data_IF_000225523827
#
_entry.id   IF_000225523827
#
_cell.length_a   1.000
_cell.length_b   1.000
_cell.length_c   1.000
_cell.angle_alpha   90.00
_cell.angle_beta   90.00
_cell.angle_gamma   90.00
#
_symmetry.space_group_name_H-M   'P 1'
#
loop_
_entity.id
_entity.type
_entity.pdbx_description
1 polymer ?
#
# COMPACT_ATOMS: atom_id res chain seq x y z
N UNK A 1 24.74 -20.00 38.54
CA UNK A 1 23.62 -19.06 37.82
C UNK A 1 22.15 -19.25 37.98
N UNK A 2 21.80 -17.72 38.43
CA UNK A 2 20.58 -17.46 39.14
C UNK A 2 20.07 -17.25 37.46
N UNK A 3 18.99 -18.03 36.95
CA UNK A 3 17.90 -17.64 36.38
C UNK A 3 17.04 -16.65 37.20
N UNK A 4 16.95 -15.37 36.41
CA UNK A 4 16.03 -13.94 36.59
C UNK A 4 14.88 -15.22 36.19
N UNK A 5 13.84 -14.88 36.69
CA UNK A 5 12.34 -15.27 36.05
C UNK A 5 12.04 -13.83 35.58
N UNK A 6 11.93 -14.45 34.16
CA UNK A 6 11.66 -13.65 32.84
C UNK A 6 10.54 -13.77 32.73
N UNK A 7 9.75 -14.95 33.45
CA UNK A 7 7.87 -14.82 33.16
C UNK A 7 7.68 -13.54 33.13
N UNK A 8 6.57 -13.41 32.39
CA UNK A 8 5.73 -11.59 32.33
C UNK A 8 5.57 -11.51 33.46
N UNK A 9 5.56 -10.14 33.95
CA UNK A 9 5.09 -10.04 35.76
C UNK A 9 3.33 -10.65 35.28
N UNK A 10 2.54 -10.66 36.56
CA UNK A 10 1.15 -11.13 36.71
C UNK A 10 0.29 -9.72 36.61
N UNK A 11 0.57 -8.81 36.55
CA UNK A 11 0.11 -7.13 36.34
C UNK A 11 0.80 -6.67 35.43
N UNK A 12 -0.05 -6.15 34.21
CA UNK A 12 0.19 -5.86 33.33
C UNK A 12 -0.07 -4.03 33.33
N UNK A 13 1.26 -3.32 33.54
CA UNK A 13 1.27 -2.19 33.85
C UNK A 13 0.68 -1.48 32.04
N UNK A 14 0.07 0.18 31.95
CA UNK A 14 0.02 0.84 30.92
C UNK A 14 0.99 0.59 30.21
N UNK A 15 2.41 0.91 30.19
CA UNK A 15 3.74 0.46 29.85
C UNK A 15 4.08 -0.70 28.94
N UNK A 16 3.33 -1.82 29.57
CA UNK A 16 3.91 -3.14 28.80
C UNK A 16 2.59 -3.56 27.84
N UNK A 17 1.43 -2.50 28.05
CA UNK A 17 0.11 -2.66 27.03
C UNK A 17 0.80 -2.08 25.70
N UNK A 18 1.22 -1.03 25.94
CA UNK A 18 1.87 0.05 24.85
C UNK A 18 2.92 -0.48 24.19
N UNK A 19 3.64 -1.52 24.98
CA UNK A 19 4.82 -2.07 24.58
C UNK A 19 4.33 -3.07 23.20
N UNK A 20 3.48 -3.90 23.93
CA UNK A 20 2.79 -4.86 23.01
C UNK A 20 2.60 -4.26 21.51
N UNK A 21 1.29 -3.60 22.02
CA UNK A 21 0.61 -2.62 20.98
C UNK A 21 1.10 -1.89 19.75
N UNK A 22 2.48 -1.35 20.15
CA UNK A 22 3.66 -0.92 19.57
C UNK A 22 4.20 -1.78 18.75
N UNK A 23 4.81 -3.24 19.16
CA UNK A 23 5.75 -3.99 18.69
C UNK A 23 4.60 -4.96 18.34
N UNK A 24 2.98 -4.57 17.57
CA UNK A 24 2.01 -6.00 17.54
C UNK A 24 1.75 -7.30 17.95
N UNK A 25 2.24 -7.42 18.93
CA UNK A 25 2.22 -8.49 19.68
C UNK A 25 1.11 -9.30 20.14
N UNK A 26 0.88 -10.87 19.29
CA UNK A 26 -0.17 -11.07 19.72
C UNK A 26 -0.93 -10.98 21.39
N UNK A 27 0.46 -11.17 22.09
CA UNK A 27 -0.11 -10.86 23.83
C UNK A 27 -1.18 -9.81 23.80
N UNK A 28 -1.19 -8.76 22.90
CA UNK A 28 -2.02 -7.82 22.70
C UNK A 28 -3.49 -7.81 23.16
N UNK A 29 -3.41 -9.25 22.22
CA UNK A 29 -4.94 -9.61 21.16
C UNK A 29 -5.47 -10.38 22.36
N UNK A 30 -4.47 -11.32 22.94
CA UNK A 30 -5.30 -12.42 24.43
C UNK A 30 -5.38 -11.44 25.86
N UNK A 31 -4.84 -10.07 25.71
CA UNK A 31 -5.20 -8.89 26.66
C UNK A 31 -6.31 -8.94 26.58
N UNK A 32 -6.81 -8.37 25.54
CA UNK A 32 -8.17 -7.83 25.03
C UNK A 32 -8.96 -8.80 24.89
N UNK A 33 -9.39 -10.31 24.32
CA UNK A 33 -9.83 -11.14 24.50
C UNK A 33 -10.30 -11.46 26.32
N UNK A 34 -9.37 -11.23 26.88
CA UNK A 34 -9.53 -11.49 28.40
C UNK A 34 -10.03 -9.98 29.62
N UNK A 35 -10.50 -9.17 28.35
CA UNK A 35 -10.88 -7.66 29.06
C UNK A 35 -9.80 -7.27 29.72
N UNK A 36 -8.70 -7.62 30.03
CA UNK A 36 -7.36 -6.67 30.43
C UNK A 36 -6.73 -5.47 30.39
N UNK A 37 -7.27 -5.13 28.54
CA UNK A 37 -5.96 -4.12 27.60
C UNK A 37 -6.89 -2.89 27.85
N UNK A 38 -6.41 -2.12 28.80
CA UNK A 38 -7.03 -1.09 28.70
C UNK A 38 -7.60 0.01 27.65
N UNK A 39 -8.09 1.21 27.55
CA UNK A 39 -8.73 1.88 26.58
C UNK A 39 -7.37 2.93 26.19
N UNK A 40 -6.73 3.34 27.34
CA UNK A 40 -6.55 4.80 26.82
C UNK A 40 -4.88 3.80 25.87
N UNK A 41 -4.09 2.69 26.40
CA UNK A 41 -2.78 2.60 25.65
C UNK A 41 -3.45 2.10 24.30
N UNK A 42 -4.84 1.33 23.87
CA UNK A 42 -5.39 0.74 22.43
C UNK A 42 -5.83 2.38 21.97
N UNK A 43 -6.05 3.09 22.39
CA UNK A 43 -6.48 4.79 21.73
C UNK A 43 -5.06 5.17 21.17
N UNK A 44 -4.71 5.12 22.22
CA UNK A 44 -3.18 5.55 21.30
C UNK A 44 -2.89 5.10 20.37
N UNK A 45 -2.54 3.59 20.33
CA UNK A 45 -2.38 3.01 19.14
C UNK A 45 -3.25 2.89 17.83
N UNK A 46 -4.63 3.15 18.57
CA UNK A 46 -5.78 3.39 16.90
C UNK A 46 -5.36 5.07 16.52
N UNK A 47 -4.66 6.19 17.25
CA UNK A 47 -4.83 7.25 16.44
C UNK A 47 -3.53 7.49 15.91
N UNK A 48 -2.47 6.88 16.49
CA UNK A 48 -1.01 7.17 15.87
C UNK A 48 -0.44 5.47 15.57
N UNK A 49 0.52 5.57 14.60
CA UNK A 49 1.02 4.99 13.61
C UNK A 49 2.57 4.54 14.68
N UNK A 50 1.82 3.93 15.70
CA UNK A 50 3.48 2.78 16.17
C UNK A 50 4.94 1.97 15.83
N UNK A 51 4.24 1.90 14.32
CA UNK A 51 5.40 1.08 13.62
C UNK A 51 7.05 1.47 14.30
N UNK A 52 8.01 0.39 14.53
CA UNK A 52 9.37 0.70 14.67
C UNK A 52 9.85 1.30 12.92
N UNK A 53 9.66 -0.08 12.21
CA UNK A 53 10.01 0.36 10.64
C UNK A 53 8.91 0.09 9.62
N UNK A 54 8.43 1.43 9.33
CA UNK A 54 6.99 1.08 7.93
C UNK A 54 7.42 0.28 6.93
N UNK A 55 8.34 0.22 6.33
CA UNK A 55 8.76 -0.18 5.61
C UNK A 55 8.93 -2.06 5.20
N UNK A 56 9.05 -2.12 6.42
CA UNK A 56 9.32 -3.31 6.79
C UNK A 56 8.27 -4.08 7.61
N UNK A 57 7.21 -3.08 8.22
CA UNK A 57 5.96 -3.90 8.65
C UNK A 57 5.02 -3.64 8.19
N UNK A 58 3.48 -3.95 7.97
CA UNK A 58 2.29 -3.78 7.20
C UNK A 58 1.60 -3.03 8.22
N UNK A 59 0.98 -2.12 7.73
CA UNK A 59 -0.18 -1.02 8.78
C UNK A 59 -0.90 -1.60 9.36
N UNK A 60 -1.31 -1.17 10.54
CA UNK A 60 -2.07 -2.29 11.60
C UNK A 60 -3.41 -2.41 12.02
N UNK A 61 -4.29 -1.40 11.03
CA UNK A 61 -5.14 -1.36 11.21
C UNK A 61 -6.42 -2.18 11.03
N UNK A 62 -5.93 -3.07 10.34
CA UNK A 62 -6.99 -4.23 10.92
C UNK A 62 -6.51 -4.99 11.38
N UNK A 63 -5.56 -5.45 12.67
CA UNK A 63 -4.98 -6.01 13.78
C UNK A 63 -5.92 -5.23 14.62
N UNK A 64 -5.05 -3.64 14.57
CA UNK A 64 -6.24 -2.61 15.86
C UNK A 64 -7.76 -3.31 15.80
N UNK A 65 -8.72 -2.95 14.45
CA UNK A 65 -9.52 -3.23 14.30
C UNK A 65 -10.16 -4.90 15.33
N UNK A 66 -9.26 -6.00 15.18
CA UNK A 66 -9.81 -7.11 16.04
C UNK A 66 -9.80 -6.83 17.37
N UNK A 67 -8.58 -6.19 17.85
CA UNK A 67 -8.75 -5.61 19.30
C UNK A 67 -9.81 -4.97 19.85
N UNK A 68 -9.81 -3.68 19.15
CA UNK A 68 -11.16 -3.12 19.29
C UNK A 68 -12.07 -3.73 19.99
N UNK A 69 -12.58 -4.77 18.85
CA UNK A 69 -13.40 -5.59 18.73
C UNK A 69 -14.03 -6.57 20.00
N UNK A 70 -12.76 -6.93 20.55
CA UNK A 70 -12.34 -8.08 21.56
C UNK A 70 -12.75 -7.20 22.71
N UNK A 71 -12.33 -6.06 22.99
CA UNK A 71 -12.62 -5.38 24.47
C UNK A 71 -13.74 -4.88 24.35
N UNK A 72 -14.36 -4.61 22.74
CA UNK A 72 -15.93 -3.65 23.01
C UNK A 72 -15.22 -2.41 23.18
N UNK A 73 -14.65 -1.80 22.65
CA UNK A 73 -14.19 -0.72 22.38
C UNK A 73 -14.49 0.42 21.18
N UNK A 74 -15.24 0.12 20.36
CA UNK A 74 -15.58 0.28 19.40
C UNK A 74 -16.78 2.17 19.80
N UNK A 75 -17.51 2.16 20.48
CA UNK A 75 -17.79 3.55 20.75
C UNK A 75 -16.81 4.32 21.44
N UNK A 76 -16.10 3.98 22.52
CA UNK A 76 -14.76 4.66 23.23
C UNK A 76 -14.06 5.38 22.21
N UNK A 77 -13.53 4.48 21.17
CA UNK A 77 -12.79 4.71 20.34
C UNK A 77 -13.29 5.51 18.93
N UNK A 78 -14.25 5.74 18.30
CA UNK A 78 -15.51 6.27 17.01
C UNK A 78 -14.84 7.54 17.36
N UNK A 79 -15.37 8.08 18.36
CA UNK A 79 -15.20 10.01 18.51
C UNK A 79 -13.86 10.22 18.13
N UNK A 80 -12.44 10.02 19.00
CA UNK A 80 -11.30 10.42 19.21
C UNK A 80 -11.08 10.24 17.71
N UNK A 81 -10.97 8.73 17.18
CA UNK A 81 -11.29 9.04 15.95
C UNK A 81 -11.38 9.31 14.67
N UNK A 82 -12.91 10.02 14.88
CA UNK A 82 -13.46 11.02 13.60
C UNK A 82 -12.61 12.68 14.02
N UNK A 83 -12.02 13.10 15.02
CA UNK A 83 -11.65 14.30 15.30
C UNK A 83 -10.29 13.60 15.22
N UNK A 84 -9.50 12.93 14.59
CA UNK A 84 -8.38 12.63 14.14
C UNK A 84 -8.51 12.59 12.91
N UNK A 85 -9.62 12.31 11.79
CA UNK A 85 -9.14 12.17 10.66
C UNK A 85 -10.01 13.73 9.91
N UNK A 86 -10.63 14.50 10.68
CA UNK A 86 -11.46 15.69 10.33
C UNK A 86 -9.75 16.48 10.45
N UNK A 87 -8.89 16.30 11.61
CA UNK A 87 -7.48 17.29 11.47
C UNK A 87 -6.35 16.36 11.14
N UNK A 88 -6.33 15.33 9.57
CA UNK A 88 -5.24 15.06 9.14
C UNK A 88 -4.09 15.72 9.27
N UNK A 89 -2.76 15.58 9.77
CA UNK A 89 -1.81 16.60 9.88
C UNK A 89 -0.58 15.52 9.48
N UNK A 90 -0.39 14.23 10.25
CA UNK A 90 0.29 13.34 10.18
C UNK A 90 0.13 12.38 8.99
N UNK A 91 0.80 12.12 8.25
CA UNK A 91 0.40 11.22 7.00
C UNK A 91 0.34 10.03 7.30
N UNK A 92 1.54 9.27 8.01
CA UNK A 92 1.48 8.01 8.81
C UNK A 92 0.79 7.53 9.49
N UNK A 93 -0.28 8.40 10.35
CA UNK A 93 -1.35 7.86 11.21
C UNK A 93 -2.18 8.02 10.29
N UNK A 94 -1.87 8.80 8.95
CA UNK A 94 -3.54 8.58 7.82
C UNK A 94 -3.49 7.76 7.90
N UNK A 95 -2.99 6.60 6.94
CA UNK A 95 -3.26 5.46 6.60
C UNK A 95 -3.73 4.41 7.15
N UNK A 96 -3.18 4.69 8.85
CA UNK A 96 -3.76 3.63 9.73
C UNK A 96 -5.44 4.27 10.15
N UNK A 97 -5.36 5.62 10.29
CA UNK A 97 -6.81 6.09 10.42
C UNK A 97 -7.97 6.00 9.53
N UNK A 98 -7.74 6.12 8.18
CA UNK A 98 -8.39 5.53 7.00
C UNK A 98 -8.92 4.03 7.26
N UNK A 99 -7.64 3.02 7.60
CA UNK A 99 -7.97 1.73 7.45
C UNK A 99 -8.73 1.06 8.63
N UNK A 100 -9.15 2.37 9.70
CA UNK A 100 -10.27 2.07 11.04
C UNK A 100 -11.46 2.34 10.29
N UNK A 101 -11.11 4.00 9.52
CA UNK A 101 -12.74 4.41 9.12
C UNK A 101 -13.21 3.26 8.41
N UNK A 102 -12.81 2.42 7.35
CA UNK A 102 -12.95 1.91 6.40
C UNK A 102 -13.64 0.46 7.29
N UNK A 103 -13.54 -0.20 8.23
CA UNK A 103 -14.17 -1.33 9.25
C UNK A 103 -14.89 -0.02 9.82
N UNK A 104 -15.13 0.63 10.46
CA UNK A 104 -16.40 1.79 10.99
C UNK A 104 -17.43 1.67 9.71
N UNK A 105 -16.80 1.81 8.74
CA UNK A 105 -18.14 2.06 7.87
C UNK A 105 -18.54 1.04 7.45
N UNK A 106 -17.98 0.11 7.27
CA UNK A 106 -18.30 -1.31 6.75
C UNK A 106 -19.29 -1.96 7.92
N UNK A 107 -18.91 -1.37 9.16
CA UNK A 107 -19.66 -2.11 10.25
C UNK A 107 -21.57 -1.23 10.60
N UNK A 108 -21.55 -0.42 9.80
CA UNK A 108 -22.64 0.72 8.87
C UNK A 108 -22.78 1.90 9.22
N UNK A 109 -21.37 2.65 10.16
CA UNK A 109 -21.28 3.85 9.89
C UNK A 109 -21.18 4.50 9.14
N UNK A 110 -22.29 5.52 8.91
CA UNK A 110 -22.24 6.21 7.57
C UNK A 110 -21.12 7.33 7.90
N UNK A 111 -20.93 8.17 8.71
CA UNK A 111 -20.08 8.99 9.20
C UNK A 111 -18.57 9.01 8.82
N UNK A 112 -18.48 7.84 8.65
CA UNK A 112 -16.90 7.61 8.56
C UNK A 112 -16.69 6.90 6.95
N UNK A 113 -18.07 6.47 6.41
CA UNK A 113 -18.19 6.30 4.74
C UNK A 113 -18.02 7.58 4.25
N UNK A 114 -18.89 9.12 4.58
CA UNK A 114 -18.99 10.15 4.12
C UNK A 114 -17.05 10.40 4.57
N UNK A 115 -16.51 10.72 5.44
CA UNK A 115 -15.35 10.85 5.43
C UNK A 115 -14.21 10.39 4.67
N UNK A 116 -14.38 9.08 4.27
CA UNK A 116 -13.45 8.41 3.51
C UNK A 116 -14.04 9.24 2.07
N UNK A 117 -14.92 9.30 1.76
CA UNK A 117 -15.22 9.98 0.26
C UNK A 117 -14.60 11.37 0.79
N UNK A 118 -14.69 12.13 1.47
CA UNK A 118 -13.89 13.23 1.73
C UNK A 118 -12.84 13.08 1.54
N UNK A 119 -11.91 12.32 2.30
CA UNK A 119 -10.46 12.53 2.13
C UNK A 119 -9.61 12.28 0.69
N UNK A 120 -10.60 11.04 -0.22
CA UNK A 120 -10.47 10.96 -1.50
C UNK A 120 -10.21 11.77 -2.32
N UNK A 121 -11.62 12.94 -2.47
CA UNK A 121 -11.92 14.02 -3.00
C UNK A 121 -11.42 14.98 -2.97
N UNK A 122 -11.00 15.48 -1.67
CA UNK A 122 -10.10 16.88 -1.21
C UNK A 122 -8.87 16.64 -0.91
N UNK A 123 -8.08 15.46 -0.80
CA UNK A 123 -6.29 15.00 -0.53
C UNK A 123 -6.27 15.75 0.07
N UNK A 124 -6.56 16.28 1.46
CA UNK A 124 -5.92 16.80 2.73
C UNK A 124 -4.95 16.91 2.97
N UNK A 125 -3.71 16.23 2.67
CA UNK A 125 -2.28 16.19 2.77
C UNK A 125 -1.89 16.51 1.66
N UNK A 126 -1.42 17.64 1.28
CA UNK A 126 -0.93 18.33 0.35
C UNK A 126 0.85 17.96 -0.28
N UNK A 127 1.32 16.87 0.22
CA UNK A 127 2.70 16.10 0.02
C UNK A 127 2.55 14.67 -0.71
N UNK A 128 3.02 15.29 -2.14
CA UNK A 128 3.68 14.09 -3.27
C UNK A 128 3.33 13.05 -2.96
N UNK A 129 4.19 12.22 -1.56
CA UNK A 129 3.88 10.77 -1.31
C UNK A 129 2.55 10.39 -0.81
N UNK A 130 1.30 11.14 -0.26
CA UNK A 130 0.47 10.63 0.15
C UNK A 130 -1.08 10.73 -0.52
N UNK A 131 -1.05 11.52 -2.08
CA UNK A 131 -2.09 11.74 -2.96
C UNK A 131 -2.84 10.10 -3.30
N UNK A 132 -2.48 8.99 -2.46
CA UNK A 132 -3.11 8.02 -3.16
C UNK A 132 -4.16 7.27 -1.58
N UNK A 133 -3.91 8.64 -0.32
CA UNK A 133 -4.91 8.33 0.72
C UNK A 133 -6.41 7.56 0.75
N UNK A 134 -6.42 6.61 1.81
CA UNK A 134 -8.20 6.57 1.52
C UNK A 134 -8.82 5.37 0.14
N UNK A 135 -7.87 5.75 -0.74
CA UNK A 135 -7.81 4.85 -1.94
C UNK A 135 -8.30 3.49 -2.29
N UNK A 136 -7.67 2.70 -1.28
CA UNK A 136 -7.48 1.65 -1.02
C UNK A 136 -8.58 1.02 -0.16
N UNK A 137 -9.01 1.89 1.15
CA UNK A 137 -10.01 2.14 1.55
C UNK A 137 -11.38 2.25 1.27
N UNK A 138 -11.88 2.94 0.35
CA UNK A 138 -12.44 3.12 -0.27
C UNK A 138 -13.01 2.22 -1.56
N UNK A 139 -12.23 1.58 -1.66
CA UNK A 139 -11.85 0.67 -3.19
C UNK A 139 -12.79 -0.70 -2.57
N UNK A 140 -12.14 -1.08 -1.72
CA UNK A 140 -12.41 -2.04 -0.66
C UNK A 140 -14.13 -2.22 -0.42
N UNK A 141 -14.06 -0.56 0.45
CA UNK A 141 -15.76 -0.53 1.19
C UNK A 141 -16.93 -0.18 -0.08
N UNK A 142 -16.59 -0.16 -1.16
CA UNK A 142 -18.13 0.65 -2.02
C UNK A 142 -17.59 -0.10 -3.33
N UNK A 143 -16.09 -1.09 -3.42
CA UNK A 143 -16.17 -1.66 -5.17
C UNK A 143 -16.43 -0.54 -6.15
N UNK A 144 -16.85 -0.98 -7.56
CA UNK A 144 -17.36 0.01 -8.30
C UNK A 144 -17.10 1.16 -7.74
N UNK A 145 -18.03 1.60 -6.79
CA UNK A 145 -18.24 3.17 -6.53
C UNK A 145 -17.29 3.85 -6.13
N UNK A 146 -16.70 3.08 -5.26
CA UNK A 146 -15.13 3.71 -4.72
C UNK A 146 -14.07 3.98 -5.51
N UNK A 147 -14.07 2.79 -6.92
CA UNK A 147 -12.93 2.38 -8.00
C UNK A 147 -13.04 3.82 -8.45
N UNK A 148 -14.61 4.37 -9.13
CA UNK A 148 -14.85 5.62 -9.65
C UNK A 148 -14.77 6.56 -9.40
N UNK A 149 -14.71 6.62 -7.37
CA UNK A 149 -14.34 8.15 -6.94
C UNK A 149 -12.77 8.25 -6.43
N UNK A 150 -11.72 7.06 -6.87
CA UNK A 150 -10.45 7.35 -6.50
C UNK A 150 -10.08 7.82 -8.01
N UNK A 151 -10.59 7.02 -9.01
CA UNK A 151 -10.29 7.41 -10.58
C UNK A 151 -10.66 8.72 -11.27
N UNK A 152 -11.67 9.15 -10.53
CA UNK A 152 -12.29 10.84 -10.94
C UNK A 152 -11.40 11.49 -10.25
N UNK A 153 -11.18 11.29 -8.86
CA UNK A 153 -10.16 12.16 -8.16
C UNK A 153 -8.88 12.01 -8.73
N UNK A 154 -8.39 11.11 -8.85
CA UNK A 154 -6.82 11.17 -9.91
C UNK A 154 -6.38 12.13 -11.00
N UNK A 155 -7.97 11.87 -11.96
CA UNK A 155 -7.96 12.81 -13.00
C UNK A 155 -7.99 14.04 -13.19
N UNK A 156 -8.97 14.31 -12.06
CA UNK A 156 -8.67 15.75 -11.44
C UNK A 156 -7.31 16.33 -11.40
N UNK A 157 -6.46 15.75 -10.71
CA UNK A 157 -5.46 15.60 -10.47
C UNK A 157 -4.52 16.17 -11.50
N UNK A 158 -4.82 15.09 -12.42
CA UNK A 158 -3.66 15.20 -13.90
C UNK A 158 -3.87 16.45 -14.65
N UNK A 159 -4.76 17.45 -14.53
CA UNK A 159 -4.76 18.79 -15.00
C UNK A 159 -3.54 19.54 -14.56
N UNK A 160 -3.45 19.38 -13.39
CA UNK A 160 -2.29 20.31 -12.48
C UNK A 160 -0.83 19.91 -12.85
N UNK A 161 -0.54 18.07 -12.62
CA UNK A 161 0.59 17.83 -12.15
C UNK A 161 0.54 16.61 -13.41
N UNK A 162 1.62 16.51 -14.25
CA UNK A 162 2.11 15.61 -15.30
C UNK A 162 2.20 14.16 -14.26
N UNK A 163 1.89 13.29 -14.68
CA UNK A 163 2.38 12.36 -13.38
C UNK A 163 3.44 11.29 -13.84
N UNK A 164 4.62 11.28 -13.04
CA UNK A 164 5.62 10.88 -13.39
C UNK A 164 5.13 9.31 -12.88
N UNK A 165 4.29 9.28 -11.71
CA UNK A 165 4.78 7.60 -11.01
C UNK A 165 3.56 6.90 -11.98
N UNK A 166 3.17 5.51 -11.76
CA UNK A 166 2.65 4.60 -12.43
C UNK A 166 1.21 4.77 -11.64
N UNK A 167 0.03 4.52 -12.31
CA UNK A 167 -1.80 4.74 -11.87
C UNK A 167 -1.90 2.86 -11.55
N UNK A 168 -0.50 2.73 -11.37
CA UNK A 168 -0.38 1.23 -11.11
C UNK A 168 -1.40 0.45 -9.89
N UNK A 169 -1.02 1.25 -8.61
CA UNK A 169 -1.44 0.54 -7.31
C UNK A 169 -3.14 0.00 -7.05
N UNK A 170 -3.43 1.64 -7.62
CA UNK A 170 -5.52 1.66 -7.45
C UNK A 170 -5.66 0.39 -9.10
N UNK A 171 -5.34 0.62 -10.14
CA UNK A 171 -5.67 -0.63 -11.08
C UNK A 171 -5.41 -1.91 -10.35
N UNK A 172 -4.16 -2.25 -10.10
CA UNK A 172 -3.92 -3.52 -9.61
C UNK A 172 -5.12 -3.58 -8.96
N UNK A 173 -5.04 -3.16 -7.61
CA UNK A 173 -6.38 -3.33 -6.91
C UNK A 173 -7.83 -3.73 -7.12
N UNK A 174 -7.52 -3.08 -7.86
CA UNK A 174 -9.77 -2.51 -8.58
C UNK A 174 -9.00 -3.85 -9.22
N UNK A 175 -8.30 -4.26 -10.47
CA UNK A 175 -8.08 -5.45 -11.09
C UNK A 175 -8.49 -6.65 -10.19
N UNK A 176 -7.99 -6.77 -9.17
CA UNK A 176 -8.38 -8.06 -8.46
C UNK A 176 -9.74 -8.24 -7.55
N UNK A 177 -10.18 -6.71 -7.49
CA UNK A 177 -11.42 -7.10 -6.68
C UNK A 177 -12.51 -7.01 -7.43
N UNK A 178 -12.55 -6.12 -8.42
CA UNK A 178 -13.76 -5.87 -9.51
C UNK A 178 -13.32 -6.50 -11.06
N UNK A 179 -11.94 -6.80 -11.30
CA UNK A 179 -11.66 -7.46 -12.76
C UNK A 179 -11.49 -6.06 -13.66
N UNK A 180 -10.44 -6.51 -14.63
CA UNK A 180 -9.89 -5.72 -15.62
C UNK A 180 -10.66 -4.86 -16.47
N UNK A 181 -11.46 -6.60 -17.22
CA UNK A 181 -12.47 -6.26 -18.15
C UNK A 181 -13.83 -5.24 -17.63
N UNK A 182 -14.07 -4.99 -16.28
CA UNK A 182 -15.12 -4.55 -15.98
C UNK A 182 -14.51 -3.05 -15.35
N UNK A 183 -13.04 -2.82 -15.34
CA UNK A 183 -12.68 -1.36 -15.26
C UNK A 183 -12.84 -0.75 -16.61
N UNK A 184 -12.49 -1.62 -17.86
CA UNK A 184 -12.46 -1.02 -19.32
C UNK A 184 -13.45 -0.80 -19.23
N UNK A 185 -14.98 -1.31 -19.05
CA UNK A 185 -16.30 -1.01 -19.34
C UNK A 185 -16.75 0.44 -18.40
N UNK A 186 -16.32 0.38 -17.39
CA UNK A 186 -16.78 1.46 -16.03
C UNK A 186 -15.96 2.84 -17.23
N UNK A 187 -15.25 3.02 -17.35
CA UNK A 187 -14.07 3.76 -17.92
C UNK A 187 -14.35 4.27 -19.57
N UNK A 188 -15.10 3.30 -20.05
CA UNK A 188 -15.17 3.86 -21.47
C UNK A 188 -16.71 4.01 -21.72
N UNK A 189 -17.44 3.97 -20.81
CA UNK A 189 -18.49 4.41 -20.98
C UNK A 189 -19.03 5.76 -20.02
N UNK A 190 -18.12 6.33 -19.56
CA UNK A 190 -18.33 7.71 -18.79
C UNK A 190 -18.20 8.78 -19.76
N UNK A 191 -19.02 9.39 -19.26
CA UNK A 191 -18.76 11.01 -20.25
C UNK A 191 -18.34 12.26 -19.24
N UNK A 192 -17.65 11.78 -18.06
CA UNK A 192 -16.97 12.30 -17.09
C UNK A 192 -15.89 12.67 -17.97
N UNK A 193 -15.35 14.36 -17.72
CA UNK A 193 -13.68 14.49 -17.98
C UNK A 193 -12.51 14.25 -17.31
N UNK A 194 -12.24 14.15 -15.87
CA UNK A 194 -11.98 14.11 -15.22
C UNK A 194 -11.38 12.26 -15.13
N UNK A 195 -12.34 11.43 -15.23
CA UNK A 195 -12.59 10.17 -15.74
C UNK A 195 -11.92 9.54 -16.78
N UNK A 196 -12.40 10.57 -17.99
CA UNK A 196 -11.88 10.45 -19.52
C UNK A 196 -10.35 10.65 -19.54
N UNK A 197 -9.89 11.89 -18.25
CA UNK A 197 -8.69 12.09 -18.59
C UNK A 197 -7.25 10.87 -17.84
N UNK A 198 -8.38 10.51 -16.40
CA UNK A 198 -7.63 9.34 -15.90
C UNK A 198 -7.90 7.83 -17.01
N UNK A 199 -8.61 7.97 -17.72
CA UNK A 199 -8.48 6.53 -18.78
C UNK A 199 -7.61 6.80 -19.63
N UNK A 200 -6.82 7.91 -20.21
CA UNK A 200 -6.06 8.39 -21.46
C UNK A 200 -5.01 7.92 -20.96
N UNK A 201 -4.65 8.83 -19.76
CA UNK A 201 -3.30 8.47 -18.91
C UNK A 201 -3.48 6.81 -18.57
N UNK A 202 -4.15 6.24 -17.97
CA UNK A 202 -3.75 4.93 -17.98
C UNK A 202 -3.48 4.21 -19.19
N UNK A 203 -4.39 4.20 -20.64
CA UNK A 203 -4.07 3.63 -22.24
C UNK A 203 -2.60 4.05 -22.81
N UNK A 204 -2.16 5.28 -22.22
CA UNK A 204 -1.03 6.30 -22.72
C UNK A 204 -0.17 4.91 -21.81
N UNK A 205 -0.16 5.06 -20.50
CA UNK A 205 0.56 3.83 -19.45
C UNK A 205 0.83 2.81 -20.08
N UNK A 206 -0.05 1.95 -20.72
CA UNK A 206 -0.18 0.56 -21.43
C UNK A 206 0.85 0.82 -22.61
N UNK A 207 0.46 1.83 -23.40
CA UNK A 207 1.47 1.77 -25.00
C UNK A 207 2.90 1.76 -24.32
N UNK A 208 2.83 2.64 -23.45
CA UNK A 208 4.45 2.96 -23.26
C UNK A 208 5.13 1.44 -22.41
N UNK A 209 4.62 1.47 -21.39
CA UNK A 209 5.10 -0.24 -21.39
C UNK A 209 5.30 -1.50 -22.34
N UNK A 210 4.46 -1.58 -23.05
CA UNK A 210 4.96 -2.35 -24.32
C UNK A 210 6.08 -2.26 -25.13
N UNK A 211 6.14 -0.87 -25.58
CA UNK A 211 7.03 -0.18 -26.70
C UNK A 211 8.71 -0.04 -25.48
N UNK A 212 8.69 -0.02 -24.12
CA UNK A 212 9.78 -0.34 -23.56
C UNK A 212 10.36 -1.75 -23.30
N UNK A 213 8.93 -2.42 -23.04
CA UNK A 213 9.59 -4.15 -22.91
C UNK A 213 10.27 -4.41 -24.60
N UNK A 214 9.23 -3.86 -26.13
CA UNK A 214 9.47 -4.62 -26.99
C UNK A 214 11.13 -3.64 -27.38
N UNK A 215 11.48 -2.83 -26.60
CA UNK A 215 13.20 -2.16 -27.13
C UNK A 215 14.20 -3.47 -26.51
N UNK A 216 13.63 -3.35 -24.85
CA UNK A 216 14.22 -4.40 -24.03
C UNK A 216 14.56 -5.48 -24.83
N UNK A 217 13.67 -6.16 -25.61
CA UNK A 217 13.74 -7.57 -26.10
C UNK A 217 14.41 -7.68 -27.49
N UNK A 218 14.31 -6.12 -27.97
CA UNK A 218 15.23 -6.13 -28.83
C UNK A 218 16.48 -5.64 -29.43
N UNK A 219 16.97 -5.25 -28.01
CA UNK A 219 18.19 -5.01 -27.42
C UNK A 219 19.25 -5.99 -26.82
N UNK A 220 18.26 -6.89 -26.12
CA UNK A 220 18.47 -8.09 -25.88
C UNK A 220 18.73 -8.93 -26.95
N UNK A 221 18.44 -9.16 -27.82
CA UNK A 221 18.11 -9.61 -28.81
C UNK A 221 19.40 -9.77 -29.97
N UNK A 222 19.86 -8.17 -29.97
CA UNK A 222 20.86 -7.78 -30.35
C UNK A 222 22.13 -7.97 -29.71
N UNK A 223 22.07 -7.53 -28.51
CA UNK A 223 23.04 -8.15 -27.33
C UNK A 223 23.81 -10.02 -27.86
N UNK A 224 22.35 -10.94 -27.95
CA UNK A 224 22.52 -11.84 -28.01
C UNK A 224 23.33 -12.67 -29.06
N UNK A 225 22.50 -12.24 -30.36
CA UNK A 225 23.13 -12.34 -32.03
C UNK A 225 24.49 -11.89 -31.75
N UNK A 226 24.98 -10.73 -31.29
CA UNK A 226 26.41 -10.09 -30.99
C UNK A 226 27.46 -11.19 -30.33
N UNK A 227 26.73 -11.85 -29.09
CA UNK A 227 27.20 -12.75 -28.81
C UNK A 227 27.70 -14.18 -28.99
N UNK A 228 26.93 -14.61 -30.15
CA UNK A 228 26.83 -15.78 -30.92
C UNK A 228 27.20 -15.69 -32.52
N UNK A 229 27.57 -14.37 -32.95
CA UNK A 229 27.76 -14.27 -34.01
C UNK A 229 29.64 -13.55 -33.78
N UNK A 230 30.69 -14.24 -34.07
CA UNK A 230 31.92 -13.88 -34.41
C UNK A 230 32.64 -13.71 -33.32
N UNK A 231 32.76 -15.16 -32.64
CA UNK A 231 34.35 -15.48 -32.09
C UNK A 231 34.85 -16.82 -32.69
N UNK A 232 35.83 -16.40 -33.98
CA UNK A 232 36.24 -17.33 -34.46
C UNK A 232 37.06 -18.16 -33.67
N UNK A 233 37.39 -19.70 -33.94
CA UNK A 233 37.61 -20.54 -33.23
C UNK A 233 39.24 -20.16 -32.68
N UNK A 234 39.93 -19.61 -34.17
CA UNK A 234 41.35 -19.06 -33.70
C UNK A 234 41.26 -18.08 -32.49
N UNK A 235 40.04 -17.27 -32.67
CA UNK A 235 40.28 -16.27 -31.41
C UNK A 235 40.02 -16.59 -29.87
N UNK A 236 39.67 -17.66 -30.02
CA UNK A 236 39.52 -18.57 -28.75
C UNK A 236 40.44 -18.69 -28.18
N UNK A 237 41.18 -19.47 -29.32
CA UNK A 237 42.45 -20.44 -28.89
C UNK A 237 43.11 -19.36 -28.88
N UNK A 238 43.57 -18.24 -29.33
CA UNK A 238 44.46 -17.23 -28.83
C UNK A 238 44.64 -16.63 -27.85
N UNK A 239 43.28 -16.54 -26.70
CA UNK A 239 42.90 -15.87 -26.16
C UNK A 239 43.26 -16.94 -25.12
N UNK A 240 42.88 -18.28 -25.17
CA UNK A 240 43.18 -19.33 -23.72
C UNK A 240 44.90 -19.48 -23.83
N UNK A 241 45.64 -19.01 -25.07
CA UNK A 241 47.47 -19.18 -25.03
C UNK A 241 48.08 -18.02 -24.95
N UNK A 242 47.55 -17.06 -24.79
CA UNK A 242 47.86 -15.50 -24.07
C UNK A 242 47.82 -15.72 -22.77
N UNK A 243 48.29 -14.27 -22.07
CA UNK A 243 48.28 -13.98 -20.74
C UNK A 243 46.72 -12.42 -20.76
N UNK A 244 45.90 -12.91 -21.27
CA UNK A 244 45.11 -11.72 -21.36
C UNK A 244 43.61 -12.17 -20.73
N UNK A 245 42.96 -11.89 -19.42
CA UNK A 245 42.21 -12.19 -18.75
C UNK A 245 40.91 -12.60 -19.58
N UNK A 246 40.28 -13.97 -20.18
CA UNK A 246 39.51 -14.36 -20.51
C UNK A 246 37.90 -14.45 -19.66
N UNK A 247 37.63 -12.86 -19.48
CA UNK A 247 36.11 -13.11 -18.61
C UNK A 247 34.97 -13.33 -19.23
N UNK A 248 35.31 -12.95 -20.20
CA UNK A 248 33.96 -13.18 -21.18
C UNK A 248 33.26 -14.49 -21.72
N UNK A 249 34.55 -15.55 -21.78
CA UNK A 249 33.77 -17.15 -21.63
C UNK A 249 33.58 -17.91 -20.68
N UNK A 250 31.84 -16.97 -20.57
CA UNK A 250 31.33 -17.88 -19.11
C UNK A 250 30.27 -18.43 -20.27
N UNK A 251 31.08 -20.03 -19.66
CA UNK A 251 30.14 -21.24 -19.66
C UNK A 251 30.41 -21.86 -21.56
N UNK A 252 30.94 -22.97 -21.26
CA UNK A 252 30.47 -24.23 -21.71
C UNK A 252 30.15 -25.22 -20.61
N UNK A 253 28.85 -25.72 -20.83
CA UNK A 253 27.88 -26.59 -19.48
C UNK A 253 26.49 -26.02 -19.51
#
# INVERSE_FOLDING_TARGET
>A
MNYSDVSPPPVHTPAEQRDALAKGLGRARLWAEQGILTETPLKEACLQDLRYDRMCEEPRGGWLWEIINAVGFRNAIRVPLLHALHNLSDPENARQLCKLAQHYAASGDATFRDLLYQIVTQKPLAATDYDFLGESELLALEGERGFLCAAKSRGAQLEQIDWDWPEESLLREAGELIGETRIRELLSSTSDPDLNRFFESWQQQIRERAERKQQKQRHHKKQQRQQTEETSVETVLEAALGETNCHWIRRWG
#
